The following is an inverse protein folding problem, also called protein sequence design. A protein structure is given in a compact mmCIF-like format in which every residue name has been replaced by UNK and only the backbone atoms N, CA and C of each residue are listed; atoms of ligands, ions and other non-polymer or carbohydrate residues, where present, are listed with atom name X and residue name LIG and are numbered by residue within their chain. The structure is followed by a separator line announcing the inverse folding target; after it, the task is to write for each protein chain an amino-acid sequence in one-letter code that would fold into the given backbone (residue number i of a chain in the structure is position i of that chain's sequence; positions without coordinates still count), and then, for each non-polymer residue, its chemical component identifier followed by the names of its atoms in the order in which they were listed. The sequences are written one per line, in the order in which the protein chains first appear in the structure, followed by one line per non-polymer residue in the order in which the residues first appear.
data_IF_313146968486
#
_entry.id   IF_313146968486
#
_cell.length_a   1.000
_cell.length_b   1.000
_cell.length_c   1.000
_cell.angle_alpha   90.00
_cell.angle_beta   90.00
_cell.angle_gamma   90.00
#
_symmetry.space_group_name_H-M   'P 1'
#
loop_
_entity.id
_entity.type
_entity.pdbx_description
1 polymer ?
#
# COMPACT_ATOMS: atom_id res chain seq x y z
N UNK A 1 -30.85 -42.24 -66.70
CA UNK A 1 -30.05 -42.98 -66.22
C UNK A 1 -28.28 -43.10 -65.77
N UNK A 2 -28.09 -43.06 -64.91
CA UNK A 2 -28.05 -42.99 -63.32
C UNK A 2 -27.52 -41.66 -62.84
N UNK A 3 -27.59 -41.16 -61.23
CA UNK A 3 -27.13 -40.04 -60.16
C UNK A 3 -25.69 -41.30 -59.90
N UNK A 4 -24.83 -40.93 -59.18
CA UNK A 4 -24.14 -41.38 -57.92
C UNK A 4 -23.40 -40.15 -57.00
N UNK A 5 -23.76 -39.91 -56.35
CA UNK A 5 -23.70 -39.04 -55.08
C UNK A 5 -22.55 -39.34 -54.42
N UNK A 6 -21.64 -38.77 -54.11
CA UNK A 6 -20.06 -39.32 -53.57
C UNK A 6 -20.02 -38.24 -51.89
N UNK A 7 -20.35 -38.41 -51.29
CA UNK A 7 -20.07 -37.67 -50.30
C UNK A 7 -19.27 -36.95 -49.89
N UNK A 8 -19.25 -35.62 -49.16
CA UNK A 8 -18.10 -35.15 -48.52
C UNK A 8 -17.87 -35.89 -47.08
N UNK A 9 -17.05 -36.23 -47.19
CA UNK A 9 -15.95 -35.80 -45.99
C UNK A 9 -16.13 -34.55 -45.37
N UNK A 10 -16.93 -34.24 -44.30
CA UNK A 10 -16.76 -33.02 -43.85
C UNK A 10 -16.35 -33.84 -42.00
N UNK A 11 -14.85 -33.70 -42.21
CA UNK A 11 -14.28 -33.71 -40.58
C UNK A 11 -14.43 -32.48 -40.18
N UNK A 12 -15.19 -32.96 -39.00
CA UNK A 12 -15.65 -31.83 -37.64
C UNK A 12 -13.76 -31.34 -37.14
N UNK A 13 -13.80 -30.15 -37.33
CA UNK A 13 -12.90 -29.52 -37.18
C UNK A 13 -12.40 -29.61 -35.66
N UNK A 14 -13.43 -29.90 -34.88
CA UNK A 14 -13.48 -29.92 -33.12
C UNK A 14 -12.38 -31.30 -32.88
N UNK A 15 -12.11 -31.90 -33.98
CA UNK A 15 -11.35 -33.47 -33.55
C UNK A 15 -9.67 -33.14 -33.74
N UNK A 16 -9.48 -31.59 -35.12
CA UNK A 16 -7.87 -31.35 -34.95
C UNK A 16 -7.55 -30.93 -33.67
N UNK A 17 -8.03 -30.18 -32.64
CA UNK A 17 -7.58 -29.23 -31.45
C UNK A 17 -7.10 -30.43 -30.35
N UNK A 18 -7.45 -31.26 -30.08
CA UNK A 18 -7.48 -32.63 -28.79
C UNK A 18 -6.32 -33.24 -29.43
N UNK A 19 -5.74 -33.34 -30.36
CA UNK A 19 -4.61 -34.19 -31.11
C UNK A 19 -3.06 -33.15 -30.65
N UNK A 20 -3.16 -32.13 -30.12
CA UNK A 20 -1.60 -31.66 -29.98
C UNK A 20 -1.33 -31.78 -28.78
N UNK A 21 -0.60 -33.15 -28.21
CA UNK A 21 0.25 -33.49 -27.28
C UNK A 21 1.04 -32.33 -26.77
N UNK A 22 0.25 -31.32 -26.32
CA UNK A 22 0.98 -30.09 -25.24
C UNK A 22 2.07 -30.63 -24.32
N UNK A 23 3.48 -31.13 -25.15
CA UNK A 23 5.00 -32.00 -24.65
C UNK A 23 5.26 -30.60 -23.41
N UNK A 24 4.88 -29.42 -23.84
CA UNK A 24 5.25 -28.11 -22.32
C UNK A 24 3.75 -27.52 -22.08
N UNK A 25 4.20 -27.19 -20.61
CA UNK A 25 3.02 -27.10 -19.97
C UNK A 25 3.19 -25.57 -19.61
N UNK A 26 2.29 -24.90 -19.84
CA UNK A 26 2.61 -23.35 -19.73
C UNK A 26 1.01 -23.05 -18.56
N UNK A 27 0.87 -22.54 -17.82
CA UNK A 27 -0.06 -22.18 -16.66
C UNK A 27 -0.18 -20.70 -16.18
N UNK A 28 -1.06 -19.98 -16.50
CA UNK A 28 -1.05 -18.55 -15.59
C UNK A 28 -2.16 -18.54 -14.35
N UNK A 29 -3.00 -19.92 -14.35
CA UNK A 29 -3.93 -20.05 -13.59
C UNK A 29 -3.92 -21.19 -12.83
N UNK A 30 -4.72 -21.83 -11.91
CA UNK A 30 -4.73 -22.86 -11.39
C UNK A 30 -5.11 -24.10 -12.29
N UNK A 31 -6.96 -23.28 -12.73
CA UNK A 31 -7.53 -24.13 -13.45
C UNK A 31 -6.99 -24.11 -15.07
N UNK A 32 -5.87 -23.47 -15.48
CA UNK A 32 -5.81 -23.29 -16.45
C UNK A 32 -6.49 -22.72 -17.07
N UNK A 33 -7.20 -21.69 -17.29
CA UNK A 33 -8.36 -21.14 -17.77
C UNK A 33 -7.63 -19.80 -18.14
N UNK A 34 -7.10 -19.16 -19.43
CA UNK A 34 -6.91 -17.60 -19.78
C UNK A 34 -7.80 -17.07 -20.51
N UNK A 35 -7.43 -15.23 -20.05
CA UNK A 35 -8.27 -14.71 -21.05
C UNK A 35 -7.94 -14.40 -22.35
N UNK A 36 -8.47 -14.36 -23.23
CA UNK A 36 -8.62 -13.94 -24.94
C UNK A 36 -7.03 -13.44 -24.68
N UNK A 37 -5.85 -13.92 -25.23
CA UNK A 37 -4.97 -12.57 -25.39
C UNK A 37 -5.04 -12.12 -26.51
N UNK A 38 -6.07 -12.42 -27.86
CA UNK A 38 -5.80 -11.84 -28.59
C UNK A 38 -7.28 -11.32 -28.59
N UNK A 39 -7.55 -10.00 -29.01
CA UNK A 39 -8.86 -9.71 -29.65
C UNK A 39 -9.29 -9.86 -30.57
N UNK A 40 -10.44 -9.22 -31.35
CA UNK A 40 -10.83 -9.62 -32.29
C UNK A 40 -10.29 -8.55 -33.49
N UNK A 41 -10.02 -8.76 -35.16
CA UNK A 41 -9.30 -8.04 -35.44
C UNK A 41 -10.07 -6.62 -35.39
N UNK A 42 -11.17 -6.29 -35.61
CA UNK A 42 -12.19 -5.04 -35.54
C UNK A 42 -11.70 -4.52 -34.44
N UNK A 43 -11.60 -5.22 -33.27
CA UNK A 43 -11.63 -4.06 -32.06
C UNK A 43 -10.35 -3.88 -31.40
N UNK A 44 -9.77 -2.72 -30.81
CA UNK A 44 -8.38 -2.54 -30.57
C UNK A 44 -8.04 -2.96 -29.03
N UNK A 45 -6.70 -3.20 -29.27
CA UNK A 45 -6.35 -4.03 -28.44
C UNK A 45 -6.54 -3.40 -27.08
N UNK A 46 -7.01 -4.26 -25.81
CA UNK A 46 -6.44 -3.42 -24.31
C UNK A 46 -5.16 -3.75 -23.93
N UNK A 47 -4.36 -2.28 -23.74
CA UNK A 47 -3.12 -2.29 -23.04
C UNK A 47 -2.68 -2.38 -21.47
N UNK A 48 -2.32 -2.85 -20.59
CA UNK A 48 -2.15 -2.33 -19.37
C UNK A 48 -1.58 -1.16 -18.69
N UNK A 49 -2.16 -0.47 -17.59
CA UNK A 49 -1.68 0.72 -17.42
C UNK A 49 -0.16 0.37 -17.19
N UNK A 50 0.72 1.47 -17.77
CA UNK A 50 2.33 1.85 -18.18
C UNK A 50 3.09 2.44 -16.69
N UNK A 51 1.68 2.98 -16.16
CA UNK A 51 2.27 3.85 -15.19
C UNK A 51 1.75 2.99 -14.09
N UNK A 52 3.17 3.49 -12.79
CA UNK A 52 3.11 2.88 -11.57
C UNK A 52 1.46 3.19 -10.59
N UNK A 53 1.13 2.13 -9.67
CA UNK A 53 0.15 2.37 -9.05
C UNK A 53 0.43 3.28 -7.67
N UNK A 54 1.09 4.49 -7.80
CA UNK A 54 1.54 6.01 -6.84
C UNK A 54 0.39 6.30 -6.56
N UNK A 55 -0.07 6.71 -5.16
CA UNK A 55 -1.51 6.90 -4.92
C UNK A 55 -1.63 8.27 -5.37
N UNK A 56 -0.36 9.80 -5.53
CA UNK A 56 -1.02 10.61 -5.94
C UNK A 56 -0.42 11.03 -7.17
N UNK A 57 -1.22 11.94 -7.72
CA UNK A 57 -1.08 12.04 -9.48
C UNK A 57 0.87 12.77 -9.94
N UNK A 58 0.85 12.69 -9.13
CA UNK A 58 2.35 13.09 -9.56
C UNK A 58 3.59 13.01 -8.66
N UNK A 59 4.96 12.12 -8.78
CA UNK A 59 5.19 12.24 -9.78
C UNK A 59 4.84 11.01 -10.68
N UNK A 60 4.68 11.14 -11.78
CA UNK A 60 4.27 10.01 -13.17
C UNK A 60 5.02 9.59 -13.32
N UNK A 61 5.20 7.86 -12.74
CA UNK A 61 6.40 7.55 -12.50
C UNK A 61 5.85 6.21 -13.66
N UNK A 62 6.63 5.63 -14.48
CA UNK A 62 6.31 4.42 -15.55
C UNK A 62 6.74 3.41 -14.48
N UNK A 63 6.09 2.45 -14.72
CA UNK A 63 6.63 0.98 -13.98
C UNK A 63 8.07 0.42 -14.53
N UNK A 64 8.12 0.20 -12.81
CA UNK A 64 9.54 -0.75 -13.04
C UNK A 64 9.66 -2.09 -13.66
N UNK A 65 10.70 -2.62 -13.77
CA UNK A 65 10.36 -4.22 -14.41
C UNK A 65 9.81 -5.11 -13.29
N UNK A 66 10.31 -4.98 -11.88
CA UNK A 66 9.51 -5.69 -10.79
C UNK A 66 8.30 -5.61 -10.75
N UNK A 67 7.86 -4.16 -11.21
CA UNK A 67 6.55 -3.81 -10.92
C UNK A 67 5.52 -4.57 -12.01
N UNK A 68 6.41 -4.63 -13.43
CA UNK A 68 5.44 -5.80 -14.81
C UNK A 68 5.80 -7.01 -14.24
N UNK A 69 6.83 -7.58 -13.29
CA UNK A 69 6.98 -8.98 -12.81
C UNK A 69 5.48 -8.89 -11.94
N UNK A 70 5.17 -8.46 -10.99
CA UNK A 70 4.18 -8.52 -9.96
C UNK A 70 2.97 -8.52 -11.09
N UNK A 71 2.80 -7.48 -11.92
CA UNK A 71 1.85 -7.20 -12.58
C UNK A 71 1.08 -8.56 -13.06
N UNK A 72 2.18 -9.41 -13.51
CA UNK A 72 2.17 -10.79 -14.82
C UNK A 72 2.18 -11.66 -13.44
N UNK A 73 1.75 -11.87 -11.92
CA UNK A 73 1.30 -12.77 -11.42
C UNK A 73 2.39 -13.13 -10.49
N UNK A 74 4.03 -13.34 -11.07
CA UNK A 74 5.25 -13.56 -10.12
C UNK A 74 5.60 -12.25 -9.13
N UNK A 75 6.50 -12.92 -8.14
CA UNK A 75 7.01 -11.92 -7.59
C UNK A 75 7.90 -11.31 -7.74
N UNK A 76 8.56 -10.66 -6.39
CA UNK A 76 9.21 -10.36 -6.92
C UNK A 76 10.87 -10.28 -7.65
N UNK A 77 10.71 -11.41 -7.97
CA UNK A 77 12.36 -12.35 -8.57
C UNK A 77 11.56 -13.44 -9.48
N UNK A 78 12.12 -13.72 -10.40
CA UNK A 78 12.14 -15.29 -10.88
C UNK A 78 12.45 -16.17 -9.77
N UNK A 79 11.98 -17.29 -10.37
CA UNK A 79 11.75 -18.55 -9.52
C UNK A 79 10.55 -18.01 -7.90
N UNK A 80 10.19 -17.01 -8.08
CA UNK A 80 9.56 -17.01 -7.01
C UNK A 80 7.87 -16.39 -6.59
N UNK A 81 6.68 -17.21 -6.66
CA UNK A 81 5.45 -17.28 -7.50
C UNK A 81 5.48 -17.73 -8.91
N UNK A 82 3.89 -17.79 -9.24
CA UNK A 82 4.27 -17.99 -10.71
C UNK A 82 4.19 -19.32 -10.92
N UNK A 83 4.15 -19.34 -12.75
CA UNK A 83 4.04 -20.68 -13.51
C UNK A 83 5.74 -21.37 -13.66
N UNK A 84 7.08 -20.39 -13.28
CA UNK A 84 7.98 -20.70 -13.07
C UNK A 84 8.75 -22.05 -12.18
N UNK A 85 7.58 -21.75 -10.90
CA UNK A 85 7.88 -21.90 -9.67
C UNK A 85 7.02 -23.64 -9.91
N UNK A 86 5.75 -23.36 -10.00
CA UNK A 86 4.90 -23.97 -9.97
C UNK A 86 4.53 -25.30 -11.07
N UNK A 87 5.26 -25.02 -12.14
CA UNK A 87 5.03 -26.47 -13.67
C UNK A 87 6.79 -26.95 -13.07
N UNK A 88 6.12 -28.26 -13.29
CA UNK A 88 7.44 -29.46 -13.11
C UNK A 88 8.67 -29.59 -14.05
N UNK A 89 9.73 -29.27 -13.41
CA UNK A 89 10.76 -28.87 -14.50
C UNK A 89 10.95 -30.29 -15.35
N UNK A 90 10.89 -31.01 -15.40
CA UNK A 90 10.62 -32.26 -15.95
C UNK A 90 9.44 -33.37 -16.20
N UNK A 91 9.18 -33.98 -17.16
CA UNK A 91 8.80 -35.21 -17.27
C UNK A 91 9.02 -36.48 -17.88
N UNK A 92 9.09 -37.89 -17.62
CA UNK A 92 9.62 -38.89 -18.70
C UNK A 92 8.90 -39.26 -19.93
N UNK A 93 9.88 -39.73 -20.60
CA UNK A 93 8.93 -39.70 -22.22
C UNK A 93 7.84 -40.25 -22.26
N UNK A 94 7.75 -41.20 -21.09
CA UNK A 94 6.13 -41.82 -21.29
C UNK A 94 5.05 -41.32 -20.46
N UNK A 95 5.51 -40.09 -20.05
CA UNK A 95 4.52 -39.07 -19.37
C UNK A 95 4.09 -39.05 -17.90
N UNK A 96 5.28 -40.18 -17.48
CA UNK A 96 4.85 -40.34 -15.98
C UNK A 96 5.58 -38.58 -15.76
N UNK A 97 5.16 -38.26 -14.25
CA UNK A 97 5.49 -36.56 -13.54
C UNK A 97 6.62 -37.19 -12.94
N UNK A 98 7.34 -36.24 -12.43
CA UNK A 98 8.24 -35.84 -11.52
C UNK A 98 8.05 -36.60 -9.62
N UNK A 99 8.71 -36.92 -9.26
CA UNK A 99 8.25 -36.96 -8.00
C UNK A 99 8.46 -35.66 -6.76
N UNK A 100 7.65 -35.64 -5.76
CA UNK A 100 7.68 -34.88 -4.92
C UNK A 100 8.83 -34.34 -4.37
N UNK A 101 9.26 -33.39 -3.95
CA UNK A 101 10.38 -33.21 -3.63
C UNK A 101 10.14 -32.22 -2.39
N UNK A 102 10.53 -32.61 -1.35
CA UNK A 102 10.65 -31.92 0.39
C UNK A 102 10.44 -30.80 0.18
N UNK A 103 11.16 -29.68 -0.71
CA UNK A 103 11.02 -28.32 -0.60
C UNK A 103 9.87 -28.46 -1.96
N UNK A 104 9.43 -29.15 -2.66
CA UNK A 104 7.99 -28.76 -3.15
C UNK A 104 7.13 -29.09 -2.26
N UNK A 105 7.08 -30.16 -1.06
CA UNK A 105 6.11 -30.02 -0.18
C UNK A 105 6.33 -28.70 0.81
N UNK A 106 7.39 -28.70 0.92
CA UNK A 106 7.44 -27.07 1.70
C UNK A 106 7.22 -25.75 1.43
N UNK A 107 7.23 -26.01 0.05
CA UNK A 107 6.23 -24.79 -0.75
C UNK A 107 4.71 -25.07 -0.69
N UNK A 108 4.12 -26.10 -0.90
CA UNK A 108 2.32 -26.58 -0.69
C UNK A 108 2.10 -25.88 0.57
N UNK A 109 2.97 -26.81 1.81
CA UNK A 109 2.30 -25.82 2.96
C UNK A 109 2.63 -24.29 3.33
N UNK A 110 3.37 -23.93 2.88
CA UNK A 110 3.91 -22.32 2.36
C UNK A 110 2.37 -21.72 2.39
N UNK A 111 1.70 -22.25 0.89
CA UNK A 111 0.81 -22.23 0.34
C UNK A 111 -0.73 -22.14 0.97
N UNK A 112 -0.47 -22.98 1.77
CA UNK A 112 -1.67 -23.82 2.29
C UNK A 112 -1.94 -22.60 3.59
N UNK A 113 -0.37 -22.35 4.60
CA UNK A 113 -0.47 -21.60 5.57
C UNK A 113 -1.12 -20.11 5.26
N UNK A 114 -0.68 -19.66 4.09
CA UNK A 114 -0.88 -18.11 3.97
C UNK A 114 -2.45 -17.92 3.30
N UNK A 115 -3.16 -19.27 2.87
CA UNK A 115 -4.81 -19.25 3.19
C UNK A 115 -5.35 -19.65 4.22
N UNK A 116 -4.65 -20.43 5.13
CA UNK A 116 -4.93 -20.39 6.45
C UNK A 116 -5.03 -18.97 7.60
N UNK A 117 -3.66 -18.16 6.94
CA UNK A 117 -4.00 -16.93 7.78
C UNK A 117 -4.95 -16.12 6.91
N UNK A 118 -5.42 -16.17 5.60
CA UNK A 118 -6.69 -15.30 5.63
C UNK A 118 -8.11 -15.34 5.82
N UNK A 119 -8.38 -16.64 6.35
CA UNK A 119 -9.44 -17.57 6.78
C UNK A 119 -9.69 -17.22 8.68
N UNK A 120 -8.37 -17.42 8.67
CA UNK A 120 -8.41 -17.04 10.40
C UNK A 120 -8.37 -15.00 10.57
N UNK A 121 -7.77 -14.52 9.76
CA UNK A 121 -8.18 -13.12 9.80
C UNK A 121 -9.68 -12.60 9.64
N UNK A 122 -10.18 -13.06 8.32
CA UNK A 122 -11.55 -13.28 8.09
C UNK A 122 -12.48 -13.39 9.07
N UNK A 123 -11.93 -14.76 9.56
CA UNK A 123 -13.28 -14.97 10.87
C UNK A 123 -13.28 -14.52 12.12
N UNK A 124 -11.67 -14.14 12.30
CA UNK A 124 -11.69 -13.22 13.53
C UNK A 124 -12.50 -12.04 13.14
N UNK A 125 -12.61 -11.45 11.86
CA UNK A 125 -12.76 -10.05 11.64
C UNK A 125 -15.12 -10.04 11.76
N UNK A 126 -15.26 -11.20 11.31
CA UNK A 126 -16.65 -12.13 11.30
C UNK A 126 -17.08 -11.93 12.67
N UNK A 127 -16.25 -12.69 13.88
CA UNK A 127 -16.67 -13.12 14.95
C UNK A 127 -16.45 -11.56 15.67
N UNK A 128 -15.93 -10.34 15.43
CA UNK A 128 -15.26 -8.98 15.99
C UNK A 128 -16.88 -8.28 15.80
N UNK A 129 -17.68 -8.38 14.60
CA UNK A 129 -18.49 -8.00 13.97
C UNK A 129 -20.12 -8.52 15.04
N UNK A 130 -19.83 -9.98 14.88
CA UNK A 130 -20.92 -10.47 15.50
C UNK A 130 -20.98 -10.26 17.40
N UNK A 131 -19.66 -9.88 17.89
CA UNK A 131 -19.66 -9.44 19.34
C UNK A 131 -19.83 -7.92 19.18
N UNK A 132 -19.92 -7.17 17.93
CA UNK A 132 -20.46 -5.63 18.02
C UNK A 132 -18.86 -4.76 18.89
N UNK A 133 -17.45 -5.19 18.53
CA UNK A 133 -16.82 -5.01 18.93
C UNK A 133 -15.69 -4.58 17.65
N UNK A 134 -16.28 -4.39 16.60
CA UNK A 134 -15.95 -3.46 15.22
C UNK A 134 -16.49 -2.04 15.79
N UNK A 135 -15.42 -1.09 16.02
CA UNK A 135 -15.95 0.64 16.45
C UNK A 135 -16.30 0.86 14.90
N UNK A 136 -17.50 2.01 14.98
CA UNK A 136 -17.84 2.64 13.63
C UNK A 136 -16.88 4.27 13.57
N UNK A 137 -16.17 4.12 14.32
CA UNK A 137 -15.27 5.60 14.29
C UNK A 137 -13.70 4.98 13.73
N UNK A 138 -13.46 5.38 12.83
CA UNK A 138 -12.34 4.98 12.23
C UNK A 138 -11.03 5.42 13.05
N UNK A 139 -10.15 4.70 13.06
CA UNK A 139 -8.56 4.92 13.99
C UNK A 139 -8.61 4.01 15.12
N UNK A 140 -7.59 4.33 16.01
CA UNK A 140 -6.96 4.22 17.11
C UNK A 140 -7.06 5.43 17.95
N UNK A 141 -7.79 5.62 18.91
CA UNK A 141 -7.38 6.89 19.75
C UNK A 141 -6.43 7.74 19.82
N UNK A 142 -4.99 6.47 19.65
CA UNK A 142 -3.91 6.93 19.38
C UNK A 142 -3.41 8.40 18.21
N UNK A 143 -4.20 7.07 17.25
CA UNK A 143 -3.81 7.58 15.57
C UNK A 143 -5.15 9.47 15.51
N UNK A 144 -6.56 9.03 15.81
CA UNK A 144 -7.05 10.64 16.09
C UNK A 144 -6.41 11.65 17.22
N UNK A 145 -5.31 11.79 18.06
CA UNK A 145 -5.16 12.64 18.47
C UNK A 145 -3.64 12.91 17.56
N UNK A 146 -3.30 12.04 17.01
CA UNK A 146 -1.97 12.49 16.26
C UNK A 146 -2.53 13.39 14.59
N UNK A 147 -3.29 12.68 13.87
CA UNK A 147 -3.93 12.43 12.92
C UNK A 147 -5.46 13.69 12.85
N UNK A 148 -5.18 15.31 12.12
CA UNK A 148 -6.23 15.97 12.17
C UNK A 148 -6.42 15.66 10.65
N UNK A 149 -6.67 14.75 10.07
CA UNK A 149 -7.51 14.71 8.96
C UNK A 149 -8.70 13.67 9.10
N UNK A 150 -8.37 12.87 10.52
CA UNK A 150 -9.64 11.72 10.81
C UNK A 150 -10.25 13.18 11.70
N UNK A 151 -12.03 13.13 10.90
CA UNK A 151 -13.16 13.77 11.71
C UNK A 151 -12.95 14.08 13.19
N UNK A 152 -13.37 14.76 13.96
CA UNK A 152 -13.81 14.92 15.02
C UNK A 152 -15.38 14.07 15.30
N UNK A 153 -15.40 12.84 16.22
CA UNK A 153 -16.87 12.58 16.56
C UNK A 153 -16.97 13.16 17.93
N UNK A 154 -17.65 13.95 18.17
CA UNK A 154 -18.01 14.28 19.30
C UNK A 154 -19.13 13.40 20.24
N UNK A 155 -19.21 12.81 20.05
CA UNK A 155 -20.04 11.52 20.33
C UNK A 155 -19.50 10.60 21.36
N UNK A 156 -17.56 11.09 21.19
CA UNK A 156 -16.75 10.05 21.35
C UNK A 156 -16.55 10.53 23.08
N UNK A 157 -17.25 11.22 23.90
CA UNK A 157 -17.48 12.13 24.95
C UNK A 157 -18.13 10.76 25.76
N UNK A 158 -18.75 10.08 25.36
CA UNK A 158 -19.36 9.31 26.24
C UNK A 158 -19.43 8.42 26.06
N UNK A 159 -18.84 8.02 24.65
CA UNK A 159 -17.47 5.89 24.37
C UNK A 159 -16.58 6.75 24.33
N UNK A 160 -15.80 6.63 25.48
CA UNK A 160 -14.47 6.32 25.53
C UNK A 160 -14.93 4.41 25.13
N UNK A 161 -14.80 3.72 24.05
CA UNK A 161 -15.30 2.62 23.61
C UNK A 161 -14.06 1.77 24.36
N UNK A 162 -14.59 0.62 25.32
CA UNK A 162 -14.15 0.10 26.41
C UNK A 162 -12.99 -0.74 25.28
N UNK A 163 -11.74 0.01 25.31
CA UNK A 163 -10.63 -0.76 24.25
C UNK A 163 -11.09 -2.29 24.74
N UNK A 164 -11.28 -3.50 23.45
CA UNK A 164 -11.55 -5.11 23.90
C UNK A 164 -10.33 -4.93 25.38
N UNK A 165 -10.89 -5.69 26.18
CA UNK A 165 -10.29 -5.62 27.57
C UNK A 165 -9.03 -6.41 27.46
N UNK A 166 -7.67 -6.24 27.33
CA UNK A 166 -6.51 -6.68 27.10
C UNK A 166 -6.71 -7.99 27.86
N UNK A 167 -6.31 -8.86 26.92
CA UNK A 167 -6.74 -10.89 27.04
C UNK A 167 -5.13 -10.57 28.25
N UNK A 168 -5.45 -10.12 29.60
CA UNK A 168 -4.13 -10.64 30.65
C UNK A 168 -2.82 -9.78 29.97
N UNK A 169 -2.37 -8.72 30.06
CA UNK A 169 -0.80 -8.27 28.75
C UNK A 169 -0.17 -8.49 29.41
N UNK A 170 0.76 -8.91 29.20
CA UNK A 170 2.48 -9.25 30.09
C UNK A 170 2.98 -7.72 30.72
N UNK A 171 3.09 -7.44 31.30
CA UNK A 171 3.95 -6.60 31.87
C UNK A 171 4.86 -5.58 30.68
N UNK A 172 5.66 -6.02 29.97
CA UNK A 172 6.18 -5.91 28.89
C UNK A 172 5.03 -5.05 27.65
N UNK A 173 4.44 -5.51 27.35
CA UNK A 173 3.20 -5.02 26.62
C UNK A 173 2.22 -3.35 26.93
N UNK A 174 1.97 -3.56 28.47
CA UNK A 174 1.72 -2.28 28.69
C UNK A 174 2.41 -1.32 29.06
N UNK A 175 3.79 -1.19 29.29
CA UNK A 175 5.28 -0.83 28.96
C UNK A 175 5.51 0.26 27.28
N UNK A 176 5.36 -0.82 26.38
CA UNK A 176 5.67 -0.49 25.37
C UNK A 176 4.21 0.67 24.92
N UNK A 177 2.64 0.01 25.62
CA UNK A 177 1.98 0.71 25.35
C UNK A 177 1.94 2.07 25.78
N UNK A 178 2.45 2.40 26.83
CA UNK A 178 2.58 3.38 27.99
C UNK A 178 3.87 4.48 26.86
N UNK A 179 4.75 4.12 27.05
CA UNK A 179 5.60 4.56 25.78
C UNK A 179 5.29 5.23 24.78
N UNK A 180 4.38 4.63 23.88
CA UNK A 180 4.03 4.95 22.63
C UNK A 180 3.15 5.80 22.54
N UNK A 181 1.91 6.19 23.24
CA UNK A 181 0.93 6.86 23.58
C UNK A 181 1.43 8.14 24.72
N UNK A 182 2.86 7.91 25.08
CA UNK A 182 3.32 9.63 25.70
C UNK A 182 4.05 9.76 25.09
N UNK A 183 4.82 9.53 23.89
CA UNK A 183 5.51 10.71 23.34
C UNK A 183 5.22 11.04 22.18
N UNK A 184 3.57 11.29 22.12
CA UNK A 184 3.04 12.09 21.00
C UNK A 184 2.77 13.68 22.30
N UNK A 185 3.58 14.45 22.33
CA UNK A 185 3.52 15.43 22.56
C UNK A 185 2.83 15.85 23.96
N UNK A 186 3.31 15.58 24.77
CA UNK A 186 2.81 15.78 26.45
C UNK A 186 2.24 17.91 26.19
N UNK A 187 0.84 17.88 26.40
CA UNK A 187 0.59 19.17 27.08
C UNK A 187 1.47 19.90 28.07
N UNK A 188 2.10 21.02 27.60
CA UNK A 188 2.87 21.63 28.68
C UNK A 188 1.74 22.02 30.11
N UNK A 189 2.65 21.55 31.12
CA UNK A 189 1.89 21.42 32.90
C UNK A 189 1.40 23.45 32.71
N UNK A 190 1.95 24.12 32.31
CA UNK A 190 0.99 25.58 32.61
C UNK A 190 -0.28 25.40 31.69
N UNK A 191 -0.80 25.03 31.03
CA UNK A 191 -1.90 25.00 30.31
C UNK A 191 -2.80 24.11 30.70
N UNK A 192 -3.16 22.84 30.94
CA UNK A 192 -2.99 21.52 31.48
C UNK A 192 -2.47 20.70 32.76
N UNK A 193 -2.44 20.88 34.29
CA UNK A 193 -1.55 20.15 34.64
C UNK A 193 -2.49 18.34 34.94
N UNK A 194 -1.86 17.73 33.77
CA UNK A 194 -1.91 16.30 34.16
C UNK A 194 -2.17 15.64 35.73
N UNK A 195 -0.84 15.97 36.21
CA UNK A 195 -1.27 15.62 37.47
C UNK A 195 -2.00 15.95 38.58
N UNK A 196 -2.81 16.71 38.61
CA UNK A 196 -4.08 17.13 38.61
C UNK A 196 -5.53 16.57 37.72
N UNK A 197 -4.79 16.04 37.33
CA UNK A 197 -6.53 15.64 35.86
C UNK A 197 -6.59 16.55 35.33
N UNK A 198 -6.45 17.65 35.23
CA UNK A 198 -6.79 18.79 33.92
C UNK A 198 -6.28 18.00 32.59
N UNK A 199 -7.64 17.94 31.67
CA UNK A 199 -7.59 18.05 30.31
C UNK A 199 -7.91 19.00 29.37
N UNK A 200 -7.49 19.37 28.19
CA UNK A 200 -7.74 20.82 27.27
C UNK A 200 -9.05 19.92 26.42
N UNK A 201 -10.50 20.51 26.35
CA UNK A 201 -10.78 20.20 25.04
C UNK A 201 -10.53 20.50 23.84
N UNK A 202 -11.24 20.33 23.04
CA UNK A 202 -10.52 20.47 21.18
C UNK A 202 -11.26 21.63 21.63
N UNK A 203 -10.78 23.16 20.97
CA UNK A 203 -11.43 24.65 20.76
C UNK A 203 -11.30 24.31 19.50
N UNK A 204 -12.49 24.25 18.69
CA UNK A 204 -13.01 24.10 17.29
C UNK A 204 -13.39 26.22 16.79
N UNK A 205 -13.26 26.83 17.69
CA UNK A 205 -13.84 27.94 17.15
C UNK A 205 -13.06 28.94 16.13
N UNK A 206 -12.20 28.80 16.23
CA UNK A 206 -11.30 29.13 14.42
C UNK A 206 -10.96 27.95 13.63
N UNK A 207 -11.21 26.84 13.97
CA UNK A 207 -11.00 26.22 12.71
C UNK A 207 -11.71 26.33 11.38
N UNK A 208 -11.07 26.33 10.53
CA UNK A 208 -11.44 26.60 8.94
C UNK A 208 -10.74 25.50 8.28
N UNK A 209 -12.19 24.59 7.11
CA UNK A 209 -12.41 23.49 6.83
C UNK A 209 -11.29 23.95 5.36
N UNK A 210 -11.32 25.30 5.20
CA UNK A 210 -10.41 25.27 4.12
C UNK A 210 -8.67 25.74 4.16
N UNK A 211 -7.67 24.63 3.42
CA UNK A 211 -6.23 24.55 3.82
C UNK A 211 -6.07 26.04 3.04
N UNK A 212 -6.13 26.43 2.22
CA UNK A 212 -6.13 28.03 1.48
C UNK A 212 -5.68 29.01 1.88
N UNK A 213 -6.84 29.54 3.13
CA UNK A 213 -6.69 30.02 4.31
C UNK A 213 -5.78 30.59 4.78
N UNK A 214 -4.48 30.21 5.42
CA UNK A 214 -3.27 30.20 6.11
C UNK A 214 -2.30 29.95 5.23
N UNK A 215 -2.58 29.22 4.06
CA UNK A 215 -1.10 28.55 3.07
C UNK A 215 -0.76 30.07 2.14
N UNK A 216 0.00 30.98 2.38
CA UNK A 216 0.20 31.48 1.25
C UNK A 216 1.58 30.94 0.41
N UNK A 217 1.22 29.98 -0.33
CA UNK A 217 2.21 29.31 -1.59
C UNK A 217 2.75 30.01 -2.70
N UNK A 218 2.71 31.38 -2.44
CA UNK A 218 3.60 32.39 -3.43
C UNK A 218 5.29 32.15 -3.48
N UNK A 219 5.42 31.15 -4.14
CA UNK A 219 7.14 30.84 -4.17
C UNK A 219 7.77 31.96 -5.23
N UNK A 220 7.88 32.98 -4.24
CA UNK A 220 8.74 34.25 -4.91
C UNK A 220 9.98 34.12 -5.17
N UNK A 221 10.14 34.55 -6.71
CA UNK A 221 11.71 34.89 -7.26
C UNK A 221 12.29 36.17 -6.07
N UNK A 222 13.36 35.80 -5.88
CA UNK A 222 14.37 36.38 -5.47
C UNK A 222 14.59 38.17 -6.33
N UNK A 223 13.71 39.32 -5.88
CA UNK A 223 14.28 39.94 -6.61
C UNK A 223 15.50 40.85 -6.35
N UNK A 224 15.98 41.24 -7.66
CA UNK A 224 17.49 42.01 -7.12
C UNK A 224 17.41 43.54 -6.91
N UNK A 225 18.15 43.69 -5.85
CA UNK A 225 18.09 45.25 -5.86
C UNK A 225 18.03 46.13 -7.46
N UNK A 226 17.06 46.96 -7.30
CA UNK A 226 17.18 48.29 -8.49
C UNK A 226 18.71 48.49 -8.82
N UNK A 227 19.40 48.38 -8.76
CA UNK A 227 21.01 49.30 -9.37
C UNK A 227 21.18 50.37 -10.14
N UNK A 228 20.14 50.17 -11.50
CA UNK A 228 20.19 50.96 -12.59
C UNK A 228 19.19 52.77 -12.21
N UNK A 229 18.37 52.54 -10.66
CA UNK A 229 17.89 53.89 -10.97
C UNK A 229 19.01 54.52 -9.00
N UNK A 230 18.99 55.30 -9.49
CA UNK A 230 20.06 56.20 -7.83
C UNK A 230 19.35 56.26 -6.87
N UNK A 231 18.22 56.82 -6.77
CA UNK A 231 17.19 57.23 -5.55
C UNK A 231 17.20 55.95 -5.12
N UNK A 232 15.94 54.92 -5.88
CA UNK A 232 16.14 53.54 -5.50
C UNK A 232 17.14 52.72 -5.10
N UNK A 233 18.27 52.80 -5.76
CA UNK A 233 19.17 52.01 -4.86
C UNK A 233 19.52 52.16 -3.59
N UNK A 234 19.37 53.79 -3.57
CA UNK A 234 19.94 54.05 -2.32
C UNK A 234 18.28 54.05 -0.97
N UNK A 235 17.59 54.09 -1.36
CA UNK A 235 16.52 53.96 -0.88
C UNK A 235 16.05 52.17 -0.55
N UNK A 236 16.40 51.32 -1.06
CA UNK A 236 16.77 50.31 -1.30
C UNK A 236 18.19 49.42 -0.16
N UNK A 237 18.68 50.24 0.52
CA UNK A 237 19.82 49.81 1.18
C UNK A 237 19.54 48.40 2.37
N UNK A 238 20.09 47.85 2.51
CA UNK A 238 19.94 46.64 3.57
C UNK A 238 21.10 46.66 4.62
N UNK A 239 21.02 47.36 5.49
CA UNK A 239 22.40 47.96 6.18
C UNK A 239 22.27 46.40 7.21
N UNK A 240 23.22 45.57 6.67
CA UNK A 240 22.72 43.91 7.48
C UNK A 240 24.44 43.65 7.37
N UNK A 241 25.10 43.16 8.20
CA UNK A 241 26.69 43.14 8.30
C UNK A 241 26.81 41.83 8.51
N UNK A 242 26.79 40.57 7.57
CA UNK A 242 27.04 38.67 7.39
C UNK A 242 27.64 38.53 8.81
N UNK A 243 26.77 37.95 9.56
CA UNK A 243 27.87 37.22 10.57
C UNK A 243 27.80 35.69 10.34
N UNK A 244 29.05 35.07 10.25
CA UNK A 244 29.09 33.82 10.42
C UNK A 244 28.46 33.06 12.20
N UNK A 245 27.98 32.24 11.82
CA UNK A 245 27.63 31.97 13.29
C UNK A 245 29.09 31.47 14.15
N UNK A 246 29.44 32.00 15.48
CA UNK A 246 30.70 31.57 15.74
C UNK A 246 30.90 30.71 16.50
N UNK A 247 31.91 29.54 16.45
CA UNK A 247 32.02 28.52 17.07
C UNK A 247 31.73 28.47 18.60
N UNK A 248 31.11 27.98 18.98
CA UNK A 248 30.63 27.33 20.36
C UNK A 248 32.20 27.57 21.26
N UNK A 249 32.77 27.72 22.10
CA UNK A 249 33.73 27.31 22.81
C UNK A 249 33.25 25.82 23.02
N UNK A 250 33.98 24.84 22.84
CA UNK A 250 34.02 23.43 23.23
C UNK A 250 34.49 24.32 24.76
N UNK A 251 34.27 24.30 25.82
CA UNK A 251 35.27 23.88 27.20
C UNK A 251 35.91 22.48 27.24
N UNK A 252 37.32 22.68 26.94
CA UNK A 252 38.16 21.53 26.78
C UNK A 252 37.81 20.20 28.71
N UNK A 253 37.06 19.53 28.53
CA UNK A 253 36.96 19.23 29.79
C UNK A 253 38.36 18.95 30.17
N UNK A 254 38.81 19.45 31.42
CA UNK A 254 40.23 18.92 31.87
C UNK A 254 39.45 18.40 33.44
#
# INVERSE_FOLDING_TARGET
MRRRDGCGVCLPGAALHALARQYSEYRSSYTGERSAPWVTPEVAPAYPSARSLFPLERPRFRKTHIEWMLHHGHGDRYGKYGPSREIADFEYADGTPSSISGKRFALKHHQDHLLVQLIRSAAIVERFEEEELLPRIPGTPEQRSWDPEIPLFLEDVDEFGRPPRPVAGDMVTRVIEERFAEESGRTPVNLANKHAGEVLEPNTMFATYDPAAFVSDAIKKDVRRPFWSRRRWALSDNFMVPMSPKAKNTIKDE
#
